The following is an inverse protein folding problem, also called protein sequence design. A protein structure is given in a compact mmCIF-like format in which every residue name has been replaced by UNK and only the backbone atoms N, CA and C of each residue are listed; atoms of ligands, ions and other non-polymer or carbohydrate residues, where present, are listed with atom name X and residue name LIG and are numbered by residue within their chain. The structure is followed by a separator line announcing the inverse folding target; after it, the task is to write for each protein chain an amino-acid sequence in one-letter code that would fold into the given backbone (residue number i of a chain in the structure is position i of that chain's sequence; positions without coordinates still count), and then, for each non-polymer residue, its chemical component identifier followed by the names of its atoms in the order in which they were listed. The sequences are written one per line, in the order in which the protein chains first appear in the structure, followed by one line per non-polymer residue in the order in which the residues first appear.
data_IF_125741596615
#
_entry.id   IF_125741596615
#
_cell.length_a   1.000
_cell.length_b   1.000
_cell.length_c   1.000
_cell.angle_alpha   90.00
_cell.angle_beta   90.00
_cell.angle_gamma   90.00
#
_symmetry.space_group_name_H-M   'P 1'
#
loop_
_entity.id
_entity.type
_entity.pdbx_description
1 polymer ?
#
# COMPACT_ATOMS: atom_id res chain seq x y z
N UNK A 1 27.77 17.73 56.71
CA UNK A 1 27.30 17.12 55.57
C UNK A 1 26.25 17.63 54.68
N UNK A 2 26.01 18.47 53.81
CA UNK A 2 24.46 19.02 53.05
C UNK A 2 24.76 18.54 52.00
N UNK A 3 22.99 17.41 51.99
CA UNK A 3 22.58 16.76 50.43
C UNK A 3 22.03 17.74 49.84
N UNK A 4 22.35 18.22 48.66
CA UNK A 4 21.72 19.11 47.63
C UNK A 4 20.83 18.18 46.84
N UNK A 5 19.86 18.25 46.74
CA UNK A 5 18.89 17.70 45.48
C UNK A 5 18.92 18.67 44.80
N UNK A 6 19.30 18.14 44.00
CA UNK A 6 18.88 18.38 42.30
C UNK A 6 18.35 18.28 41.82
N UNK A 7 16.92 18.72 41.89
CA UNK A 7 15.95 18.90 41.17
C UNK A 7 15.81 18.81 39.90
N UNK A 8 15.67 17.77 39.02
CA UNK A 8 15.81 17.83 37.46
C UNK A 8 14.49 18.22 36.39
N UNK A 9 14.37 19.23 36.32
CA UNK A 9 13.09 19.83 35.89
C UNK A 9 13.15 19.66 34.57
N UNK A 10 12.36 18.32 33.77
CA UNK A 10 11.64 18.20 32.15
C UNK A 10 11.22 18.98 32.20
N UNK A 11 11.48 19.88 31.37
CA UNK A 11 10.87 20.91 30.34
C UNK A 11 10.01 19.71 29.59
N UNK A 12 9.38 19.43 29.47
CA UNK A 12 8.03 19.29 28.76
C UNK A 12 8.04 20.40 27.74
N UNK A 13 8.36 20.16 26.72
CA UNK A 13 7.62 20.79 25.71
C UNK A 13 6.79 20.81 25.11
N UNK A 14 5.64 20.91 26.08
CA UNK A 14 4.30 21.11 25.09
C UNK A 14 4.16 21.38 23.73
N UNK A 15 4.64 20.92 22.50
CA UNK A 15 4.29 21.73 21.26
C UNK A 15 2.85 22.01 21.26
N UNK A 16 2.50 23.32 21.39
CA UNK A 16 0.96 23.86 21.32
C UNK A 16 0.85 23.58 19.76
N UNK A 17 0.69 22.67 19.31
CA UNK A 17 0.14 22.65 17.70
C UNK A 17 -0.96 23.32 17.43
N UNK A 18 -0.78 24.52 17.24
CA UNK A 18 -1.91 25.71 16.81
C UNK A 18 -3.17 24.61 15.77
N UNK A 19 -3.61 23.98 16.31
CA UNK A 19 -5.10 23.15 15.66
C UNK A 19 -5.37 24.65 14.92
N UNK A 20 -5.87 24.26 13.37
CA UNK A 20 -6.91 24.93 12.32
C UNK A 20 -8.09 24.77 12.99
N UNK A 21 -8.85 26.01 13.07
CA UNK A 21 -9.97 26.45 13.86
C UNK A 21 -11.09 25.50 13.04
N UNK A 22 -11.81 24.63 13.98
CA UNK A 22 -13.14 23.90 13.75
C UNK A 22 -14.16 25.00 12.89
N UNK A 23 -14.23 26.21 12.23
CA UNK A 23 -15.03 26.90 12.07
C UNK A 23 -15.23 26.93 10.17
N UNK A 24 -15.94 27.75 9.89
CA UNK A 24 -15.89 28.07 8.32
C UNK A 24 -15.14 29.18 7.59
N UNK A 25 -13.80 29.62 8.45
CA UNK A 25 -13.12 30.63 8.74
C UNK A 25 -11.71 29.91 7.36
N UNK A 26 -11.60 31.46 6.33
CA UNK A 26 -10.57 31.33 5.72
C UNK A 26 -9.16 32.16 6.31
N UNK A 27 -8.16 31.50 6.18
CA UNK A 27 -6.74 32.58 5.98
C UNK A 27 -5.82 31.43 5.32
N UNK A 28 -4.45 32.50 5.97
CA UNK A 28 -3.33 31.90 4.22
C UNK A 28 -2.19 30.37 5.09
N UNK A 29 -2.20 29.93 4.54
CA UNK A 29 -1.12 28.44 4.41
C UNK A 29 -0.02 28.08 4.18
N UNK A 30 0.69 27.75 4.25
CA UNK A 30 1.96 27.05 3.63
C UNK A 30 1.24 26.05 2.78
N UNK A 31 2.15 26.13 1.30
CA UNK A 31 1.94 24.81 0.00
C UNK A 31 2.55 23.99 0.60
N UNK A 32 1.75 22.56 1.05
CA UNK A 32 2.46 21.73 1.62
C UNK A 32 3.69 21.44 1.28
N UNK A 33 4.59 20.92 2.26
CA UNK A 33 6.13 20.84 2.44
C UNK A 33 6.46 19.74 3.77
N UNK A 34 5.61 18.90 4.32
CA UNK A 34 5.81 17.98 5.10
C UNK A 34 6.61 18.06 6.05
N UNK A 35 6.34 19.72 6.61
CA UNK A 35 6.87 20.40 7.64
C UNK A 35 5.35 20.72 8.42
N UNK A 36 6.07 21.02 9.83
CA UNK A 36 5.43 21.06 11.25
C UNK A 36 4.77 22.30 10.77
N UNK A 37 4.92 23.25 9.86
CA UNK A 37 4.54 24.97 9.44
C UNK A 37 3.21 24.59 8.57
N UNK A 38 2.88 23.25 8.28
CA UNK A 38 1.52 22.86 7.18
C UNK A 38 0.50 22.57 7.92
N UNK A 39 0.27 22.90 9.41
CA UNK A 39 -0.68 23.73 10.40
C UNK A 39 -0.73 24.72 10.86
N UNK A 40 -0.13 25.10 10.47
CA UNK A 40 0.31 26.87 11.12
C UNK A 40 -0.62 28.14 10.12
N UNK A 41 -1.63 28.29 10.67
CA UNK A 41 -2.54 29.57 10.10
C UNK A 41 -1.76 31.22 9.77
N UNK A 42 -1.90 31.85 9.18
CA UNK A 42 -1.28 33.25 8.87
C UNK A 42 -2.33 34.08 8.39
N UNK A 43 -2.79 34.90 9.23
CA UNK A 43 -3.83 36.15 8.44
C UNK A 43 -3.42 37.18 7.93
N UNK A 44 -2.51 37.02 7.15
CA UNK A 44 -2.16 37.78 5.96
C UNK A 44 -0.97 36.95 4.55
N UNK A 45 -1.45 37.44 3.46
CA UNK A 45 -0.32 36.72 2.77
C UNK A 45 0.84 37.06 2.95
N UNK A 46 1.69 36.72 2.31
CA UNK A 46 3.35 36.57 2.15
C UNK A 46 3.98 35.20 2.00
N UNK A 47 5.24 35.05 2.58
CA UNK A 47 5.75 33.50 2.46
C UNK A 47 5.74 33.08 3.93
N UNK A 48 6.11 31.82 3.84
CA UNK A 48 5.94 31.00 5.36
C UNK A 48 7.22 31.46 5.99
N UNK A 49 7.74 31.92 7.28
CA UNK A 49 8.60 31.97 7.79
C UNK A 49 9.40 30.73 8.30
N UNK A 50 9.16 29.62 7.98
CA UNK A 50 9.66 28.58 8.16
C UNK A 50 10.36 27.74 7.07
N UNK A 51 9.01 27.94 6.18
CA UNK A 51 10.26 27.22 4.27
C UNK A 51 10.51 27.97 3.78
N UNK A 52 10.03 29.34 3.94
CA UNK A 52 9.61 30.21 2.59
C UNK A 52 9.20 30.18 1.62
N UNK A 53 7.89 28.88 1.97
CA UNK A 53 6.94 28.86 0.11
C UNK A 53 6.24 30.48 0.40
N UNK A 54 5.60 30.19 -1.19
CA UNK A 54 4.44 31.54 -0.98
C UNK A 54 3.11 31.12 0.03
N UNK A 55 2.61 32.00 0.98
CA UNK A 55 1.29 31.78 1.05
C UNK A 55 0.07 31.27 0.54
N UNK A 56 -0.76 30.16 0.46
CA UNK A 56 -1.94 30.33 -0.54
C UNK A 56 -3.06 30.60 0.32
N UNK A 57 -4.18 31.08 -0.26
CA UNK A 57 -5.67 31.35 0.98
C UNK A 57 -6.00 29.94 0.57
N UNK A 58 -7.04 29.91 1.79
CA UNK A 58 -7.82 28.10 1.77
C UNK A 58 -8.31 28.52 2.72
N UNK A 59 -10.06 27.88 2.94
CA UNK A 59 -10.73 27.81 4.05
C UNK A 59 -10.42 26.39 4.93
N UNK A 60 -10.03 27.02 6.18
CA UNK A 60 -10.27 25.70 7.37
C UNK A 60 -10.50 24.73 6.73
N UNK A 61 -11.60 24.49 6.35
CA UNK A 61 -12.63 23.19 6.20
C UNK A 61 -11.10 22.43 4.89
N UNK A 62 -10.56 23.23 3.64
CA UNK A 62 -9.94 22.67 2.86
C UNK A 62 -8.77 21.86 3.45
N UNK A 63 -8.36 22.83 4.04
CA UNK A 63 -6.83 22.89 4.68
C UNK A 63 -6.69 21.60 5.28
N UNK A 64 -8.01 21.47 6.66
CA UNK A 64 -8.10 20.46 7.20
C UNK A 64 -8.10 18.85 6.34
N UNK A 65 -8.90 18.72 5.54
CA UNK A 65 -9.28 18.28 4.46
C UNK A 65 -7.70 17.52 3.62
N UNK A 66 -6.80 18.62 3.47
CA UNK A 66 -5.65 18.33 2.51
C UNK A 66 -4.73 17.86 3.69
N UNK A 67 -4.66 18.13 5.11
CA UNK A 67 -4.00 17.76 6.02
C UNK A 67 -4.24 16.31 6.54
N UNK A 68 -5.56 15.80 6.46
CA UNK A 68 -6.28 14.14 6.46
C UNK A 68 -6.01 13.49 5.28
N UNK A 69 -5.62 14.08 4.44
CA UNK A 69 -5.29 13.40 2.83
C UNK A 69 -4.08 12.49 3.22
N UNK A 70 -2.97 13.56 3.99
CA UNK A 70 -1.48 13.80 4.41
C UNK A 70 -1.10 12.48 5.31
N UNK A 71 -2.05 13.01 6.28
CA UNK A 71 -2.10 11.86 7.44
C UNK A 71 -2.74 10.30 7.34
N UNK A 72 -3.57 10.56 6.41
CA UNK A 72 -3.80 9.34 5.84
C UNK A 72 -3.21 7.92 5.27
N UNK A 73 -2.13 7.61 5.95
CA UNK A 73 -1.02 6.47 5.17
C UNK A 73 -2.53 5.49 4.45
N UNK A 74 -2.44 5.87 3.38
CA UNK A 74 -2.54 3.90 2.67
C UNK A 74 -2.36 3.21 3.17
N UNK A 75 -3.20 2.19 3.52
CA UNK A 75 -2.85 0.96 4.44
C UNK A 75 -2.59 -0.13 3.20
N UNK A 76 -1.91 -1.45 3.21
CA UNK A 76 -2.09 -1.92 2.26
C UNK A 76 -1.72 -3.66 3.68
N UNK A 77 -2.66 -4.58 3.10
CA UNK A 77 -3.08 -5.73 3.78
C UNK A 77 -2.04 -6.70 3.00
N UNK A 78 -1.61 -7.08 2.98
CA UNK A 78 -0.60 -8.38 2.76
C UNK A 78 -0.88 -10.03 3.52
N UNK A 79 -2.15 -10.76 2.32
CA UNK A 79 -2.67 -11.89 2.56
C UNK A 79 -0.99 -12.83 2.54
N UNK A 80 -0.76 -13.43 3.48
CA UNK A 80 0.27 -14.56 3.43
C UNK A 80 -0.31 -15.53 3.70
N UNK A 81 -0.23 -17.16 3.14
CA UNK A 81 -0.41 -18.12 3.49
C UNK A 81 0.89 -19.36 3.90
N UNK A 82 0.49 -20.43 4.42
CA UNK A 82 1.78 -21.43 4.38
C UNK A 82 2.38 -21.93 2.72
N UNK A 83 3.78 -21.85 3.57
CA UNK A 83 4.28 -21.81 1.65
C UNK A 83 4.37 -20.82 0.59
N UNK A 84 4.12 -19.50 0.97
CA UNK A 84 4.36 -18.24 0.28
C UNK A 84 5.41 -18.19 0.20
N UNK A 85 5.59 -18.06 -1.29
CA UNK A 85 7.21 -17.64 -1.85
C UNK A 85 7.46 -15.88 -1.24
N UNK A 86 8.74 -15.79 -0.88
CA UNK A 86 9.33 -14.71 -0.32
C UNK A 86 9.50 -13.76 -0.94
N UNK A 87 10.30 -13.70 -1.69
CA UNK A 87 10.59 -12.29 -2.87
C UNK A 87 9.03 -11.75 -3.23
N UNK A 88 8.26 -12.84 -3.31
CA UNK A 88 6.63 -12.35 -4.22
C UNK A 88 6.01 -11.01 -3.06
N UNK A 89 6.73 -11.79 -1.53
CA UNK A 89 5.96 -10.59 -0.63
C UNK A 89 6.76 -9.75 -0.21
N UNK A 90 8.09 -9.82 -0.12
CA UNK A 90 9.31 -8.99 0.60
C UNK A 90 9.82 -7.85 -0.30
N UNK A 91 9.26 -8.34 -1.48
CA UNK A 91 10.00 -7.46 -2.66
C UNK A 91 8.77 -6.29 -2.94
N UNK A 92 7.34 -6.46 -3.04
CA UNK A 92 6.96 -5.36 -2.84
C UNK A 92 6.45 -4.65 -1.65
N UNK A 93 6.59 -5.31 -0.24
CA UNK A 93 6.52 -4.86 1.08
C UNK A 93 7.86 -3.73 1.36
N UNK A 94 8.98 -3.95 0.71
CA UNK A 94 10.00 -3.01 0.58
C UNK A 94 9.57 -1.87 0.01
N UNK A 95 8.88 -1.69 -1.30
CA UNK A 95 8.65 -0.74 -1.80
C UNK A 95 7.33 0.41 -1.53
N UNK A 96 6.66 -0.41 -1.04
CA UNK A 96 5.40 0.05 -0.31
C UNK A 96 5.37 0.61 1.22
N UNK A 97 6.56 0.44 1.91
CA UNK A 97 7.15 0.86 2.75
C UNK A 97 7.78 1.82 2.57
N UNK A 98 8.90 2.22 1.89
CA UNK A 98 9.99 2.84 1.65
C UNK A 98 8.99 4.37 1.13
N UNK A 99 7.90 4.10 0.09
CA UNK A 99 6.65 5.10 -0.78
C UNK A 99 6.14 5.29 0.66
N UNK A 100 6.00 4.85 2.00
CA UNK A 100 5.30 5.48 3.14
C UNK A 100 3.86 4.54 3.13
N UNK A 101 3.48 3.81 2.98
CA UNK A 101 2.57 3.23 3.19
C UNK A 101 2.59 2.41 4.20
N UNK A 102 1.19 2.16 4.90
CA UNK A 102 1.20 1.39 6.34
C UNK A 102 0.58 0.02 5.96
N UNK A 103 1.89 -1.13 5.69
CA UNK A 103 1.93 -2.51 5.64
C UNK A 103 1.43 -3.28 6.87
N UNK A 104 0.55 -4.16 6.52
CA UNK A 104 0.19 -5.22 7.57
C UNK A 104 0.59 -6.20 7.11
N UNK A 105 0.30 -7.69 7.90
CA UNK A 105 0.25 -8.64 7.46
C UNK A 105 -0.73 -9.51 7.85
N UNK A 106 -2.00 -10.57 7.20
CA UNK A 106 -3.01 -11.40 7.54
C UNK A 106 -2.71 -12.45 6.95
N UNK A 107 -2.70 -13.94 7.75
CA UNK A 107 -3.16 -15.04 7.45
C UNK A 107 -4.55 -15.69 7.48
N UNK A 108 -4.68 -16.77 7.10
CA UNK A 108 -5.84 -17.41 7.79
C UNK A 108 -6.43 -17.22 9.43
N UNK A 109 -4.91 -17.75 10.17
CA UNK A 109 -5.26 -17.64 11.40
C UNK A 109 -4.18 -17.05 11.87
N UNK A 110 -4.02 -16.05 12.64
CA UNK A 110 -2.87 -15.64 13.75
C UNK A 110 -2.25 -16.56 14.15
N UNK A 111 -1.20 -17.32 13.67
CA UNK A 111 -0.28 -18.54 13.99
C UNK A 111 0.64 -18.47 12.90
N UNK A 112 1.94 -18.57 13.29
CA UNK A 112 3.11 -18.61 12.29
C UNK A 112 3.08 -19.42 11.23
N UNK A 113 3.17 -18.62 9.61
CA UNK A 113 3.41 -19.39 8.79
C UNK A 113 5.17 -19.50 8.63
N UNK A 114 5.52 -20.85 7.45
CA UNK A 114 6.53 -20.75 6.63
C UNK A 114 6.46 -20.99 5.79
N UNK A 115 6.98 -19.40 5.15
CA UNK A 115 7.68 -19.15 3.65
C UNK A 115 8.49 -19.83 3.24
N UNK A 116 8.27 -20.57 1.88
CA UNK A 116 9.17 -21.81 1.38
C UNK A 116 9.99 -22.37 1.81
N UNK A 117 9.41 -23.20 3.34
CA UNK A 117 9.96 -23.83 4.39
C UNK A 117 11.72 -23.31 4.83
N UNK A 118 11.68 -21.58 4.71
CA UNK A 118 12.92 -21.56 5.41
C UNK A 118 12.41 -20.09 6.25
N UNK A 119 11.89 -19.38 5.82
CA UNK A 119 10.96 -17.89 6.66
C UNK A 119 9.78 -18.01 7.33
N UNK A 120 9.91 -17.75 9.12
CA UNK A 120 8.93 -18.01 9.46
C UNK A 120 8.38 -17.23 9.91
N UNK A 121 6.87 -16.43 9.79
CA UNK A 121 6.40 -15.22 9.59
C UNK A 121 5.28 -15.42 10.70
N UNK A 122 5.17 -14.18 11.54
CA UNK A 122 3.53 -14.25 12.44
C UNK A 122 3.40 -13.21 11.71
N UNK A 123 1.74 -13.39 11.38
CA UNK A 123 1.10 -12.80 10.59
C UNK A 123 0.63 -11.21 11.96
N UNK A 124 -0.12 -10.64 11.87
CA UNK A 124 -0.42 -9.37 12.54
C UNK A 124 -1.84 -9.34 13.06
N UNK A 125 -2.59 -10.31 12.32
CA UNK A 125 -3.93 -10.33 12.30
C UNK A 125 -4.29 -11.48 11.76
N UNK A 126 -5.78 -12.16 11.81
CA UNK A 126 -6.37 -12.93 10.78
C UNK A 126 -7.23 -12.54 9.52
N UNK A 127 -7.74 -12.86 9.10
CA UNK A 127 -8.91 -13.16 8.35
C UNK A 127 -10.30 -12.76 8.82
N UNK A 128 -9.98 -13.11 10.64
CA UNK A 128 -11.35 -12.83 11.02
C UNK A 128 -11.49 -11.32 11.79
N UNK A 129 -10.23 -10.86 12.47
CA UNK A 129 -9.96 -9.68 13.24
C UNK A 129 -8.87 -8.43 11.94
N UNK A 130 -8.49 -8.68 11.01
CA UNK A 130 -7.86 -7.96 10.02
C UNK A 130 -8.65 -6.46 10.13
N UNK A 131 -8.07 -5.58 10.08
CA UNK A 131 -8.47 -4.03 9.83
C UNK A 131 -9.13 -4.13 8.06
N UNK A 132 -9.84 -2.91 8.00
CA UNK A 132 -9.88 -2.48 6.28
C UNK A 132 -8.90 -1.92 6.10
N UNK A 133 -8.49 -1.88 4.58
CA UNK A 133 -7.28 -1.69 4.33
C UNK A 133 -7.55 -1.21 2.06
N UNK A 134 -6.65 -0.37 2.28
CA UNK A 134 -7.11 0.17 0.82
C UNK A 134 -6.37 -0.71 -0.45
N UNK A 135 -5.55 -1.03 0.23
CA UNK A 135 -5.07 -2.37 -1.05
C UNK A 135 -5.22 -3.55 -0.22
N UNK A 136 -4.97 -4.71 -0.90
CA UNK A 136 -5.04 -6.01 -0.40
C UNK A 136 -4.36 -6.82 -1.41
N UNK A 137 -3.52 -7.44 -1.13
CA UNK A 137 -2.39 -7.91 -1.76
C UNK A 137 -1.90 -9.56 -1.50
N UNK A 138 -2.23 -10.33 -2.55
CA UNK A 138 -1.93 -11.63 -2.24
C UNK A 138 -0.98 -12.41 -3.33
N UNK A 139 -0.12 -13.24 -2.70
CA UNK A 139 1.31 -13.79 -3.33
C UNK A 139 1.13 -15.70 -3.30
N UNK A 140 2.10 -15.56 -4.35
CA UNK A 140 2.35 -17.30 -5.14
C UNK A 140 2.66 -18.24 -3.99
N UNK A 141 3.41 -19.30 -4.61
CA UNK A 141 4.52 -20.05 -3.42
C UNK A 141 3.39 -21.25 -3.62
N UNK A 142 3.13 -21.45 -2.57
CA UNK A 142 1.78 -22.61 -2.25
C UNK A 142 0.34 -21.85 -2.08
N UNK A 143 -0.41 -20.89 -3.26
CA UNK A 143 -1.28 -20.61 -3.00
C UNK A 143 -2.88 -21.45 -3.10
N UNK A 144 -2.65 -22.63 -3.65
CA UNK A 144 -3.62 -23.99 -3.83
C UNK A 144 -4.44 -23.96 -2.34
N UNK A 145 -3.78 -24.33 -1.57
CA UNK A 145 -5.01 -24.11 -0.29
C UNK A 145 -6.05 -22.79 -0.09
N UNK A 146 -5.31 -21.82 0.08
CA UNK A 146 -5.72 -20.94 0.18
C UNK A 146 -7.00 -20.49 -0.88
N UNK A 147 -6.49 -20.74 -2.23
CA UNK A 147 -7.34 -20.47 -3.06
C UNK A 147 -8.33 -21.62 -3.64
N UNK A 148 -8.79 -22.26 -2.53
CA UNK A 148 -9.68 -23.61 -2.48
C UNK A 148 -10.39 -23.11 -1.06
N UNK A 149 -10.12 -22.42 0.10
CA UNK A 149 -10.79 -22.16 1.35
C UNK A 149 -11.82 -20.96 0.55
N UNK A 150 -12.90 -21.72 1.67
CA UNK A 150 -14.31 -20.70 1.66
C UNK A 150 -14.05 -19.94 1.99
N UNK A 151 -13.92 -19.97 3.21
CA UNK A 151 -13.62 -18.90 4.18
C UNK A 151 -12.99 -17.63 3.81
N UNK A 152 -11.41 -18.24 3.15
CA UNK A 152 -10.57 -17.49 2.37
C UNK A 152 -10.85 -16.26 1.77
N UNK A 153 -12.02 -17.28 0.62
CA UNK A 153 -12.74 -16.94 -0.32
C UNK A 153 -14.04 -15.68 -0.09
N UNK A 154 -14.67 -16.20 0.56
CA UNK A 154 -15.76 -15.13 1.21
C UNK A 154 -14.95 -13.94 1.61
N UNK A 155 -13.50 -14.12 2.74
CA UNK A 155 -13.55 -12.70 3.59
C UNK A 155 -12.38 -12.06 2.17
N UNK A 156 -11.91 -12.32 1.05
CA UNK A 156 -11.85 -11.74 -0.84
C UNK A 156 -12.88 -10.75 -0.93
N UNK A 157 -14.19 -11.33 -0.96
CA UNK A 157 -15.50 -11.20 -1.32
C UNK A 157 -15.66 -10.07 -0.66
N UNK A 158 -16.12 -9.96 0.64
CA UNK A 158 -16.16 -8.78 1.72
C UNK A 158 -15.38 -7.75 1.42
N UNK A 159 -14.24 -8.08 1.37
CA UNK A 159 -12.91 -7.15 1.31
C UNK A 159 -13.39 -6.26 -0.25
N UNK A 160 -14.01 -6.72 -1.29
CA UNK A 160 -14.39 -5.59 -2.41
C UNK A 160 -14.49 -4.45 -2.22
N UNK A 161 -16.30 -4.93 -1.55
CA UNK A 161 -16.88 -3.41 -0.78
C UNK A 161 -15.69 -2.29 -0.54
N UNK A 162 -15.02 -2.85 0.04
CA UNK A 162 -14.41 -1.34 1.15
C UNK A 162 -12.98 -1.20 0.20
N UNK A 163 -12.20 -2.14 -0.39
CA UNK A 163 -11.12 -2.18 -0.98
C UNK A 163 -11.15 -1.64 -2.19
N UNK A 164 -10.07 -0.68 -2.35
CA UNK A 164 -9.63 0.38 -3.70
C UNK A 164 -8.94 -0.26 -4.76
N UNK A 165 -7.99 -0.82 -4.44
CA UNK A 165 -7.06 -2.05 -5.18
C UNK A 165 -6.86 -3.10 -4.52
N UNK A 166 -7.25 -4.08 -5.32
CA UNK A 166 -6.82 -5.58 -5.13
C UNK A 166 -5.13 -5.50 -5.77
N UNK A 167 -4.21 -6.67 -5.10
CA UNK A 167 -2.67 -6.58 -6.11
C UNK A 167 -2.21 -8.14 -5.93
N UNK A 168 -1.91 -8.96 -6.75
CA UNK A 168 -1.91 -10.01 -7.03
C UNK A 168 -0.14 -9.71 -7.64
N UNK A 169 1.08 -11.24 -6.70
CA UNK A 169 2.24 -11.31 -7.29
C UNK A 169 2.01 -12.75 -7.70
N UNK A 170 2.59 -13.92 -9.09
CA UNK A 170 2.81 -14.77 -9.05
C UNK A 170 1.44 -15.65 -8.98
N UNK A 171 1.56 -16.92 -8.48
CA UNK A 171 -0.03 -17.46 -8.42
C UNK A 171 -0.93 -17.51 -7.08
N UNK A 172 -1.07 -15.95 -6.79
CA UNK A 172 -1.85 -15.31 -5.92
C UNK A 172 -2.97 -15.24 -6.56
N UNK A 173 -2.78 -14.78 -7.99
CA UNK A 173 -4.04 -14.64 -9.01
C UNK A 173 -5.18 -15.59 -8.82
N UNK A 174 -4.79 -16.97 -8.51
CA UNK A 174 -5.39 -18.01 -8.38
C UNK A 174 -6.66 -17.44 -6.86
N UNK A 175 -6.14 -17.23 -5.91
CA UNK A 175 -7.24 -16.69 -4.83
C UNK A 175 -7.98 -15.42 -5.96
N UNK A 176 -7.59 -14.51 -5.93
CA UNK A 176 -8.35 -13.49 -6.71
C UNK A 176 -9.60 -13.95 -7.65
N UNK A 177 -8.98 -14.97 -8.42
CA UNK A 177 -9.42 -15.16 -9.11
C UNK A 177 -10.75 -16.39 -9.54
N UNK A 178 -10.50 -17.11 -7.74
CA UNK A 178 -11.70 -18.23 -7.11
C UNK A 178 -12.22 -17.50 -6.57
N UNK A 179 -12.71 -16.14 -6.23
CA UNK A 179 -12.82 -15.32 -5.18
C UNK A 179 -14.16 -14.67 -6.75
N UNK A 180 -13.58 -14.71 -7.61
CA UNK A 180 -14.65 -13.71 -8.89
C UNK A 180 -14.12 -12.47 -8.81
N UNK A 181 -13.03 -11.96 -8.20
CA UNK A 181 -12.52 -10.92 -8.81
C UNK A 181 -12.15 -10.44 -9.89
N UNK A 182 -11.72 -11.30 -10.74
CA UNK A 182 -10.94 -11.29 -11.63
C UNK A 182 -12.21 -11.70 -12.92
N UNK A 183 -13.20 -12.05 -13.16
CA UNK A 183 -14.02 -12.17 -13.78
C UNK A 183 -14.68 -11.19 -14.91
N UNK A 184 -14.33 -11.09 -15.77
CA UNK A 184 -14.15 -11.04 -17.34
C UNK A 184 -13.12 -9.25 -17.39
N UNK A 185 -11.90 -9.56 -16.40
CA UNK A 185 -11.02 -8.94 -16.36
C UNK A 185 -9.28 -9.05 -17.51
N UNK A 186 -8.88 -8.81 -17.72
CA UNK A 186 -7.33 -9.25 -18.08
C UNK A 186 -6.76 -9.62 -17.20
N UNK A 187 -5.90 -10.61 -17.32
CA UNK A 187 -4.92 -11.11 -16.14
C UNK A 187 -3.57 -11.93 -16.27
N UNK A 188 -2.71 -11.32 -15.50
CA UNK A 188 -1.35 -12.76 -15.62
C UNK A 188 -0.81 -13.48 -14.29
N UNK A 189 -0.21 -13.84 -14.41
CA UNK A 189 0.16 -14.85 -13.22
C UNK A 189 1.94 -15.22 -13.08
N UNK A 190 2.22 -16.23 -12.60
CA UNK A 190 3.92 -17.35 -12.46
C UNK A 190 3.49 -18.01 -14.13
N UNK A 191 4.34 -17.73 -14.66
CA UNK A 191 4.29 -17.73 -16.51
C UNK A 191 4.15 -19.45 -16.54
N UNK A 192 4.78 -20.45 -15.79
CA UNK A 192 4.52 -21.72 -16.06
C UNK A 192 2.87 -22.06 -15.32
N UNK A 193 2.35 -21.26 -14.88
CA UNK A 193 1.00 -21.55 -14.09
C UNK A 193 0.03 -20.52 -15.04
N UNK A 194 0.27 -19.82 -16.10
CA UNK A 194 -0.58 -19.52 -17.55
C UNK A 194 -1.54 -20.44 -17.48
N UNK A 195 -1.46 -21.57 -18.05
CA UNK A 195 -2.63 -22.51 -18.84
C UNK A 195 -3.14 -23.33 -17.36
N UNK A 196 -2.83 -23.20 -16.44
CA UNK A 196 -3.89 -23.45 -14.96
C UNK A 196 -4.87 -22.87 -14.88
N UNK A 197 -4.28 -21.43 -14.95
CA UNK A 197 -4.82 -20.18 -14.49
C UNK A 197 -5.83 -20.08 -15.67
N UNK A 198 -5.82 -20.39 -17.14
CA UNK A 198 -7.22 -20.38 -17.96
C UNK A 198 -8.21 -21.11 -18.11
N UNK A 199 -7.07 -22.38 -17.25
CA UNK A 199 -8.22 -23.41 -17.24
C UNK A 199 -9.28 -23.27 -15.98
N UNK A 200 -8.71 -22.79 -14.94
CA UNK A 200 -9.33 -22.62 -13.43
C UNK A 200 -10.48 -21.01 -14.22
N UNK A 201 -9.84 -20.31 -14.94
CA UNK A 201 -10.67 -18.73 -14.34
C UNK A 201 -11.37 -18.52 -16.32
N UNK A 202 -12.13 -19.57 -16.97
CA UNK A 202 -12.81 -19.37 -18.54
C UNK A 202 -13.54 -17.82 -18.68
N UNK A 203 -13.72 -17.56 -17.68
CA UNK A 203 -14.12 -15.87 -18.02
C UNK A 203 -13.30 -14.68 -17.27
N UNK A 204 -11.78 -15.34 -17.78
CA UNK A 204 -10.89 -14.09 -17.27
C UNK A 204 -10.23 -14.02 -18.64
N UNK A 205 -9.61 -12.90 -19.42
CA UNK A 205 -8.36 -13.02 -20.00
C UNK A 205 -7.27 -13.21 -19.89
N UNK A 206 -6.21 -14.38 -20.00
CA UNK A 206 -5.48 -14.62 -19.11
C UNK A 206 -4.09 -14.31 -20.04
N UNK A 207 -2.80 -13.50 -19.70
CA UNK A 207 -2.17 -13.15 -20.89
C UNK A 207 -0.85 -13.85 -20.29
N UNK A 208 -0.31 -14.16 -21.15
CA UNK A 208 1.88 -14.60 -20.85
C UNK A 208 2.20 -13.70 -21.58
N UNK A 209 3.85 -13.49 -21.31
CA UNK A 209 5.09 -12.50 -21.40
C UNK A 209 4.81 -10.88 -21.04
N UNK A 210 4.06 -10.82 -20.23
CA UNK A 210 3.92 -9.68 -19.13
C UNK A 210 3.96 -9.50 -18.11
N UNK A 211 4.66 -8.21 -17.41
CA UNK A 211 5.46 -7.59 -16.37
C UNK A 211 4.08 -7.92 -15.37
N UNK A 212 2.92 -7.29 -15.72
CA UNK A 212 2.03 -7.06 -15.08
C UNK A 212 0.51 -6.55 -15.66
N UNK A 213 -0.18 -6.74 -15.06
CA UNK A 213 -1.62 -6.50 -16.07
C UNK A 213 -2.60 -5.58 -15.02
N UNK A 214 -2.80 -3.97 -15.37
CA UNK A 214 -3.36 -3.33 -14.75
C UNK A 214 -4.82 -2.63 -15.15
N UNK A 215 -6.05 -3.58 -14.64
CA UNK A 215 -7.41 -3.14 -14.62
C UNK A 215 -8.08 -1.96 -13.90
N UNK A 216 -7.73 -0.86 -13.53
CA UNK A 216 -7.44 0.09 -12.93
C UNK A 216 -7.82 -0.45 -11.34
N UNK A 217 -8.49 -0.91 -10.71
CA UNK A 217 -8.47 -1.16 -9.31
C UNK A 217 -8.14 -2.76 -8.84
N UNK A 218 -7.56 -3.88 -9.94
CA UNK A 218 -7.31 -4.89 -10.27
C UNK A 218 -5.45 -4.90 -10.69
N UNK A 219 -4.49 -5.39 -9.85
CA UNK A 219 -3.37 -5.46 -10.59
C UNK A 219 -3.00 -7.04 -10.76
N UNK A 220 -2.56 -7.38 -11.25
CA UNK A 220 -1.96 -8.72 -11.41
C UNK A 220 -0.90 -8.98 -12.23
N UNK A 221 0.46 -9.27 -11.50
CA UNK A 221 1.93 -9.56 -11.34
C UNK A 221 2.16 -11.07 -12.25
N UNK A 222 3.35 -11.11 -12.48
CA UNK A 222 3.84 -12.30 -13.49
C UNK A 222 4.66 -12.79 -11.67
N UNK A 223 5.70 -13.37 -11.42
CA UNK A 223 6.33 -14.10 -10.59
C UNK A 223 7.47 -13.29 -10.03
N UNK A 224 7.50 -13.54 -8.87
CA UNK A 224 9.04 -13.08 -8.07
C UNK A 224 9.43 -11.89 -8.43
N UNK A 225 10.19 -11.15 -9.26
CA UNK A 225 10.37 -9.64 -9.66
C UNK A 225 9.84 -8.88 -10.11
N UNK A 226 8.66 -9.37 -10.91
CA UNK A 226 7.69 -9.07 -11.25
C UNK A 226 6.78 -8.37 -10.58
N UNK A 227 6.59 -8.87 -9.33
CA UNK A 227 5.88 -8.40 -8.02
C UNK A 227 6.49 -6.67 -7.41
N UNK A 228 8.21 -6.59 -7.77
CA UNK A 228 8.68 -5.17 -7.40
C UNK A 228 7.98 -4.03 -8.56
N UNK A 229 8.24 -4.49 -9.92
CA UNK A 229 7.67 -3.86 -10.98
C UNK A 229 6.28 -3.73 -10.68
N UNK A 230 5.14 -4.47 -10.63
CA UNK A 230 3.73 -3.94 -10.58
C UNK A 230 3.82 -3.42 -9.16
N UNK A 231 4.35 -3.17 -8.39
CA UNK A 231 4.19 -2.19 -6.48
C UNK A 231 4.95 -1.10 -7.39
N UNK A 232 5.51 -0.72 -7.60
CA UNK A 232 6.24 0.55 -8.48
C UNK A 232 5.47 1.00 -9.41
N UNK A 233 4.79 0.10 -10.25
CA UNK A 233 3.99 1.25 -10.58
C UNK A 233 2.40 1.39 -10.20
N UNK A 234 2.16 0.59 -8.60
CA UNK A 234 0.77 1.03 -8.08
C UNK A 234 1.03 2.52 -7.46
N UNK A 235 2.64 2.39 -6.87
CA UNK A 235 3.08 3.97 -6.16
C UNK A 235 3.36 4.97 -7.07
N UNK A 236 3.48 4.51 -8.47
CA UNK A 236 3.43 5.43 -9.55
C UNK A 236 2.39 5.92 -9.67
N UNK A 237 1.40 5.39 -9.91
CA UNK A 237 -0.34 5.57 -10.15
C UNK A 237 -0.72 6.07 -8.71
N UNK A 238 -0.14 6.19 -7.48
CA UNK A 238 -0.91 6.94 -6.15
C UNK A 238 -0.12 7.53 -5.45
N UNK A 239 1.28 7.80 -6.12
CA UNK A 239 1.97 8.86 -5.32
C UNK A 239 2.46 9.89 -6.53
N UNK A 240 2.74 9.38 -7.75
CA UNK A 240 3.34 9.63 -9.31
C UNK A 240 4.56 8.98 -9.36
N UNK A 241 5.42 9.33 -10.56
CA UNK A 241 6.38 8.49 -11.00
C UNK A 241 8.02 9.47 -10.56
N UNK A 242 7.86 10.07 -9.76
CA UNK A 242 8.98 10.76 -9.39
C UNK A 242 9.23 9.77 -7.71
N UNK A 243 7.83 9.15 -6.87
CA UNK A 243 8.10 8.75 -5.82
C UNK A 243 8.26 7.13 -6.32
N UNK A 244 7.90 6.97 -6.95
CA UNK A 244 8.50 5.53 -7.87
C UNK A 244 10.10 5.70 -8.14
N UNK A 245 10.36 6.29 -8.61
CA UNK A 245 12.12 6.73 -9.39
C UNK A 245 12.54 6.49 -7.81
N UNK A 246 12.24 7.32 -7.07
CA UNK A 246 12.98 7.43 -5.93
C UNK A 246 13.16 6.04 -4.73
N UNK A 247 11.78 5.16 -4.92
CA UNK A 247 11.72 3.96 -4.47
C UNK A 247 12.52 2.93 -4.83
N UNK A 248 12.68 3.19 -6.38
CA UNK A 248 13.74 2.20 -7.56
C UNK A 248 14.91 2.75 -7.29
N UNK A 249 15.64 4.11 -6.86
CA UNK A 249 16.63 4.34 -6.60
C UNK A 249 17.27 3.77 -4.82
N UNK A 250 16.37 3.65 -4.04
CA UNK A 250 16.80 3.71 -3.06
C UNK A 250 16.82 1.88 -2.77
N UNK A 251 15.95 1.25 -3.61
CA UNK A 251 16.18 -0.43 -3.33
C UNK A 251 17.47 -0.67 -4.50
N UNK A 252 18.42 0.35 -4.81
CA UNK A 252 19.39 -0.08 -6.11
C UNK A 252 18.92 -1.03 -7.68
N UNK A 253 17.42 -0.62 -7.38
CA UNK A 253 16.80 -1.43 -8.30
C UNK A 253 17.14 -0.94 -10.22
N UNK A 254 17.86 -1.12 -10.77
CA UNK A 254 18.11 0.04 -11.95
C UNK A 254 17.58 -0.45 -13.06
N UNK A 255 17.15 -1.98 -12.72
CA UNK A 255 16.03 -2.58 -14.04
C UNK A 255 14.82 -2.31 -14.23
N UNK A 256 14.22 -1.39 -13.38
CA UNK A 256 13.09 -0.72 -12.94
C UNK A 256 12.52 0.08 -14.56
N UNK A 257 11.71 -0.54 -15.30
CA UNK A 257 11.38 0.47 -16.34
C UNK A 257 10.23 0.68 -16.35
N UNK A 258 9.56 1.95 -16.38
CA UNK A 258 7.84 2.15 -16.25
C UNK A 258 7.44 1.68 -17.60
N UNK A 259 5.81 1.59 -16.73
CA UNK A 259 4.74 1.10 -17.84
C UNK A 259 5.44 -0.04 -18.73
N UNK A 260 6.43 -1.15 -18.42
CA UNK A 260 6.47 -2.31 -18.77
C UNK A 260 5.38 -3.17 -19.08
N UNK A 261 4.36 -2.93 -18.08
CA UNK A 261 3.27 -3.67 -17.97
C UNK A 261 1.68 -3.45 -18.92
N UNK A 262 0.69 -3.98 -19.00
CA UNK A 262 -0.38 -3.78 -19.71
C UNK A 262 -1.19 -3.28 -18.72
N UNK A 263 -1.46 -1.81 -19.26
CA UNK A 263 -2.94 -0.71 -18.69
C UNK A 263 -3.89 -1.31 -19.45
N UNK A 264 -4.69 -1.76 -19.04
CA UNK A 264 -6.19 -2.45 -19.82
C UNK A 264 -7.06 -0.53 -19.54
N UNK A 265 -7.41 0.14 -20.29
CA UNK A 265 -8.45 1.10 -20.41
C UNK A 265 -9.51 1.07 -20.61
N UNK A 266 -10.98 1.73 -19.64
CA UNK A 266 -11.92 0.99 -19.86
C UNK A 266 -12.43 1.05 -21.32
#
# INVERSE_FOLDING_TARGET
MKAILFSCFCFVAVCLQAQIPAGNGEGYFCELCNNACDTLLFTKPGFCTHCRMKLVKQTYAERRDLLNQLEHKMTICFYLQDGVEVLDFAGPMEVFAYAGFNVFTVSRKKEPIVSQGILKVMPDYSIEDAPPADVVAFFGGNAGPSSNDPEVLKWVQTRAASTQYFFSVCTGAFILGRAGVLDSLTATTFHSSIESLRAALPKTKVLENVRYVDNGHVITTAGISAGIDGALHLVSRLKGDEVARQVAEYMEYDKWIPNQGLVVRP
#
